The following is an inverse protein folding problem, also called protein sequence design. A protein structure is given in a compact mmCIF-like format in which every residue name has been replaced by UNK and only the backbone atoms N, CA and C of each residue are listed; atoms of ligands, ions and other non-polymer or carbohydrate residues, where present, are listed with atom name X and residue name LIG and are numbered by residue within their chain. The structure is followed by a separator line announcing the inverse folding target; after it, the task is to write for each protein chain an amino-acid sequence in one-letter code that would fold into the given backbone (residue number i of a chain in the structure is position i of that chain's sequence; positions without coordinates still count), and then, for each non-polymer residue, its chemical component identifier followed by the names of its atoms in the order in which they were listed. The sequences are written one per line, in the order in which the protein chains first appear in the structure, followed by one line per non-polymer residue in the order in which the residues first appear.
data_IF_172014179402
#
_entry.id   IF_172014179402
#
_cell.length_a   1.000
_cell.length_b   1.000
_cell.length_c   1.000
_cell.angle_alpha   90.00
_cell.angle_beta   90.00
_cell.angle_gamma   90.00
#
_symmetry.space_group_name_H-M   'P 1'
#
loop_
_entity.id
_entity.type
_entity.pdbx_description
1 polymer ?
#
# COMPACT_ATOMS: atom_id res chain seq x y z
N UNK A 1 8.67 -6.69 11.21
CA UNK A 1 8.41 -5.36 12.33
C UNK A 1 8.43 -4.14 11.35
N UNK A 2 7.09 -3.26 11.05
CA UNK A 2 7.10 -2.48 10.42
C UNK A 2 7.85 -1.14 10.74
N UNK A 3 9.00 -0.66 9.91
CA UNK A 3 10.15 0.05 10.80
C UNK A 3 9.66 1.67 11.02
N UNK A 4 8.40 2.09 10.15
CA UNK A 4 8.34 3.41 9.81
C UNK A 4 6.67 3.41 9.81
N UNK A 5 6.11 2.96 10.71
CA UNK A 5 4.73 3.52 10.32
C UNK A 5 4.16 4.86 9.81
N UNK A 6 4.86 5.95 10.35
CA UNK A 6 4.16 7.24 10.63
C UNK A 6 4.31 7.80 9.06
N UNK A 7 5.74 7.37 8.33
CA UNK A 7 6.21 7.78 6.94
C UNK A 7 5.10 7.32 6.07
N UNK A 8 4.96 6.03 6.08
CA UNK A 8 3.80 5.26 5.27
C UNK A 8 2.55 5.78 5.60
N UNK A 9 1.91 6.45 6.96
CA UNK A 9 0.63 7.12 6.64
C UNK A 9 1.12 8.34 6.22
N UNK A 10 1.71 9.36 6.25
CA UNK A 10 1.93 10.49 5.65
C UNK A 10 2.14 10.47 4.05
N UNK A 11 2.55 9.29 3.08
CA UNK A 11 2.24 9.33 1.95
C UNK A 11 1.62 9.02 1.55
N UNK A 12 0.61 7.46 2.31
CA UNK A 12 -0.60 7.28 2.10
C UNK A 12 -1.88 8.75 1.82
N UNK A 13 -1.64 9.71 2.85
CA UNK A 13 -2.53 10.60 3.15
C UNK A 13 -2.16 11.57 1.74
N UNK A 14 -1.23 12.03 1.68
CA UNK A 14 -0.83 13.14 0.32
C UNK A 14 -1.01 12.40 -1.27
N UNK A 15 -1.08 10.65 -1.22
CA UNK A 15 -1.54 10.23 -2.33
C UNK A 15 -3.22 10.39 -2.14
N UNK A 16 -4.06 9.97 -1.08
CA UNK A 16 -5.21 10.24 -1.16
C UNK A 16 -6.15 11.47 -1.64
N UNK A 17 -5.19 12.33 -1.33
CA UNK A 17 -5.38 14.06 -1.91
C UNK A 17 -5.61 14.07 -3.16
N UNK A 18 -4.89 13.25 -3.84
CA UNK A 18 -4.57 13.76 -5.21
C UNK A 18 -4.99 12.51 -6.56
N UNK A 19 -5.13 10.78 -5.80
CA UNK A 19 -5.67 9.84 -6.30
C UNK A 19 -7.20 9.64 -5.95
N UNK A 20 -7.95 9.60 -6.42
CA UNK A 20 -9.67 8.81 -6.20
C UNK A 20 -9.23 7.45 -5.17
N UNK A 21 -8.53 6.75 -5.73
CA UNK A 21 -7.76 5.25 -5.45
C UNK A 21 -6.72 4.61 -4.91
N UNK A 22 -6.32 5.08 -3.41
CA UNK A 22 -4.87 4.36 -3.03
C UNK A 22 -5.21 3.31 -2.18
N UNK A 23 -4.12 2.39 -2.01
CA UNK A 23 -3.77 1.41 -1.63
C UNK A 23 -2.49 0.91 -1.01
N UNK A 24 -2.08 0.51 0.09
CA UNK A 24 -0.65 -0.30 0.70
C UNK A 24 -1.00 -1.38 0.56
N UNK A 25 0.54 -2.29 -0.04
CA UNK A 25 1.19 -3.09 -0.10
C UNK A 25 2.14 -3.82 -0.08
N UNK A 26 2.25 -4.90 0.71
CA UNK A 26 3.50 -5.32 0.99
C UNK A 26 3.80 -6.97 0.86
N UNK A 27 5.11 -7.18 0.20
CA UNK A 27 5.99 -8.15 0.40
C UNK A 27 6.95 -8.29 1.35
N UNK A 28 6.81 -9.87 1.32
CA UNK A 28 7.98 -10.33 2.81
C UNK A 28 9.31 -10.51 1.14
N UNK A 29 10.69 -9.37 1.41
CA UNK A 29 11.38 -9.82 0.93
C UNK A 29 12.85 -10.07 1.98
N UNK A 30 13.57 -11.19 2.31
CA UNK A 30 14.22 -11.44 3.50
C UNK A 30 15.29 -10.38 3.57
N UNK A 31 16.14 -10.01 2.02
CA UNK A 31 17.29 -8.92 1.67
C UNK A 31 17.09 -7.50 2.63
N UNK A 32 15.40 -7.66 2.16
CA UNK A 32 15.28 -6.18 3.19
C UNK A 32 15.36 -5.61 4.27
N UNK A 33 15.55 -4.53 4.81
CA UNK A 33 15.58 -3.92 6.67
C UNK A 33 14.50 -4.44 7.25
N UNK A 34 13.96 -5.68 8.43
CA UNK A 34 12.89 -6.24 8.92
C UNK A 34 12.35 -7.23 7.81
N UNK A 35 13.13 -7.50 6.55
CA UNK A 35 12.47 -8.57 6.04
C UNK A 35 11.23 -8.33 5.14
N UNK A 36 11.11 -6.87 5.46
CA UNK A 36 9.71 -6.37 4.42
C UNK A 36 9.79 -4.91 3.77
N UNK A 37 9.07 -4.98 2.53
CA UNK A 37 8.99 -4.39 1.43
C UNK A 37 7.75 -3.53 0.86
N UNK A 38 7.43 -2.32 1.36
CA UNK A 38 5.80 -1.49 1.14
C UNK A 38 5.75 -0.89 -0.43
N UNK A 39 4.65 -1.14 -0.92
CA UNK A 39 4.05 -0.63 -2.15
C UNK A 39 2.89 0.16 -1.98
N UNK A 40 3.00 1.78 -2.07
CA UNK A 40 2.30 2.46 -2.40
C UNK A 40 1.30 2.57 -3.51
N UNK A 41 0.19 2.08 -3.72
CA UNK A 41 -0.67 1.85 -5.23
C UNK A 41 -1.55 2.64 -5.02
N UNK A 42 -1.71 3.89 -6.51
CA UNK A 42 -2.55 4.41 -6.59
C UNK A 42 -2.77 4.94 -8.10
N UNK A 43 -4.02 4.72 -8.20
CA UNK A 43 -4.73 5.36 -10.02
C UNK A 43 -5.66 6.28 -9.87
N UNK A 44 -5.62 6.70 -10.73
CA UNK A 44 -6.95 7.45 -11.50
C UNK A 44 -8.22 6.57 -12.06
N UNK A 45 -8.00 5.64 -12.08
CA UNK A 45 -9.13 5.04 -12.52
C UNK A 45 -9.96 4.06 -11.03
N UNK A 46 -11.25 4.94 -10.90
CA UNK A 46 -12.22 4.36 -9.51
C UNK A 46 -12.16 2.63 -9.81
N UNK A 47 -11.89 2.18 -11.06
CA UNK A 47 -12.20 0.60 -10.80
C UNK A 47 -10.86 -0.51 -10.70
N UNK A 48 -9.93 0.15 -10.44
CA UNK A 48 -8.54 -0.33 -10.49
C UNK A 48 -8.22 -1.11 -9.15
N UNK A 49 -8.68 -0.68 -7.94
CA UNK A 49 -8.05 -1.34 -6.78
C UNK A 49 -9.10 -2.53 -6.65
N UNK A 50 -10.27 -2.32 -6.77
CA UNK A 50 -11.77 -3.54 -6.95
C UNK A 50 -11.25 -5.05 -7.21
N UNK A 51 -10.13 -4.94 -8.75
CA UNK A 51 -9.99 -5.71 -8.90
C UNK A 51 -8.35 -6.42 -8.73
N UNK A 52 -7.99 -5.71 -8.00
CA UNK A 52 -7.02 -6.08 -7.00
C UNK A 52 -7.33 -6.95 -5.74
N UNK A 53 -8.42 -6.65 -5.16
CA UNK A 53 -9.12 -7.89 -4.17
C UNK A 53 -8.98 -9.23 -4.49
N UNK A 54 -8.72 -9.62 -6.03
CA UNK A 54 -8.85 -10.88 -6.08
C UNK A 54 -6.91 -11.39 -6.73
N UNK A 55 -6.39 -10.66 -6.49
CA UNK A 55 -5.31 -10.98 -6.95
C UNK A 55 -4.52 -11.36 -5.35
N UNK A 56 -3.40 -12.02 -5.07
CA UNK A 56 -3.08 -12.84 -4.11
C UNK A 56 -2.35 -12.04 -3.05
N UNK A 57 -2.52 -10.63 -3.08
CA UNK A 57 -1.93 -9.53 -2.26
C UNK A 57 -2.71 -9.26 -1.33
N UNK A 58 -2.43 -9.39 0.00
CA UNK A 58 -2.62 -9.30 1.63
C UNK A 58 -3.52 -7.26 1.77
N UNK A 59 -4.25 -7.11 1.16
CA UNK A 59 -4.73 -5.43 1.38
C UNK A 59 -4.67 -5.40 2.56
N UNK A 60 -3.85 -4.61 3.43
CA UNK A 60 -4.00 -4.36 4.61
C UNK A 60 -5.12 -3.32 5.03
N UNK A 61 -6.41 -3.62 4.90
CA UNK A 61 -7.23 -2.55 4.57
C UNK A 61 -8.04 -2.12 6.07
N UNK A 62 -7.14 -2.24 7.08
CA UNK A 62 -8.18 -2.32 8.18
C UNK A 62 -6.87 -1.46 9.43
N UNK A 63 -6.29 -1.05 9.18
CA UNK A 63 -5.69 0.25 10.79
C UNK A 63 -5.35 1.83 10.28
#
# INVERSE_FOLDING_TARGET
MFLDVPIIQRLLGFCRAVFPVVGYAYNIVPTYPSGHLGYVIASKNKVTLSRLKHASFRLLTSM
#
